data_IF_139483395922
#
_entry.id   IF_139483395922
#
_cell.length_a   1.000
_cell.length_b   1.000
_cell.length_c   1.000
_cell.angle_alpha   90.00
_cell.angle_beta   90.00
_cell.angle_gamma   90.00
#
_symmetry.space_group_name_H-M   'P 1'
#
loop_
_entity.id
_entity.type
_entity.pdbx_description
1 polymer ?
#
# COMPACT_ATOMS: atom_id res chain seq x y z
N UNK A 1 -15.54 -22.68 5.91
CA UNK A 1 -17.01 -22.18 6.06
C UNK A 1 -16.46 -20.53 5.21
N UNK A 2 -16.75 -20.07 4.02
CA UNK A 2 -16.24 -18.16 3.77
C UNK A 2 -18.00 -17.94 3.91
N UNK A 3 -18.34 -17.57 4.80
CA UNK A 3 -19.48 -16.24 4.62
C UNK A 3 -19.19 -15.06 4.47
N UNK A 4 -18.66 -15.19 2.99
CA UNK A 4 -18.18 -13.29 3.54
C UNK A 4 -19.44 -12.38 2.78
N UNK A 5 -19.86 -11.55 3.82
CA UNK A 5 -21.02 -10.80 3.34
C UNK A 5 -21.24 -10.28 2.23
N UNK A 6 -21.75 -10.19 1.14
CA UNK A 6 -21.84 -9.25 -0.09
C UNK A 6 -21.08 -7.90 -0.02
N UNK A 7 -21.21 -7.23 1.12
CA UNK A 7 -20.39 -5.80 1.32
C UNK A 7 -18.98 -6.06 1.73
N UNK A 8 -19.00 -7.04 1.88
CA UNK A 8 -17.44 -7.05 2.08
C UNK A 8 -16.65 -7.29 1.04
N UNK A 9 -17.62 -8.18 -0.01
CA UNK A 9 -16.76 -8.86 -1.45
C UNK A 9 -16.86 -7.52 -2.45
N UNK A 10 -17.53 -6.96 -2.15
CA UNK A 10 -18.25 -5.70 -2.72
C UNK A 10 -17.00 -4.14 -2.79
N UNK A 11 -16.57 -4.15 -1.03
CA UNK A 11 -15.04 -3.50 -0.76
C UNK A 11 -13.75 -3.72 -1.22
N UNK A 12 -14.22 -5.12 -1.05
CA UNK A 12 -12.64 -6.21 -1.82
C UNK A 12 -12.43 -5.77 -3.00
N UNK A 13 -13.77 -5.69 -3.84
CA UNK A 13 -13.46 -5.56 -5.37
C UNK A 13 -13.00 -4.25 -5.41
N UNK A 14 -14.05 -2.89 -5.02
CA UNK A 14 -13.71 -1.67 -4.75
C UNK A 14 -12.58 -1.37 -4.48
N UNK A 15 -11.40 -1.58 -3.45
CA UNK A 15 -10.43 -1.43 -3.17
C UNK A 15 -9.14 -1.76 -4.32
N UNK A 16 -9.52 -3.01 -4.47
CA UNK A 16 -8.09 -3.62 -6.05
C UNK A 16 -8.70 -2.77 -7.05
N UNK A 17 -9.80 -2.19 -7.64
CA UNK A 17 -10.19 -1.62 -8.83
C UNK A 17 -9.38 -0.21 -8.16
N UNK A 18 -8.84 0.80 -7.15
CA UNK A 18 -8.33 1.78 -7.25
C UNK A 18 -7.06 1.28 -7.20
N UNK A 19 -6.41 0.04 -6.76
CA UNK A 19 -4.96 -0.54 -7.54
C UNK A 19 -5.31 -0.49 -8.68
N UNK A 20 -5.82 -0.93 -9.29
CA UNK A 20 -5.87 -1.10 -10.95
C UNK A 20 -5.85 0.81 -11.74
N UNK A 21 -6.75 1.52 -11.19
CA UNK A 21 -6.44 2.39 -12.07
C UNK A 21 -5.12 3.18 -11.79
N UNK A 22 -5.03 3.61 -10.35
CA UNK A 22 -3.48 3.82 -9.98
C UNK A 22 -2.62 3.27 -10.79
N UNK A 23 -2.42 1.85 -10.79
CA UNK A 23 -1.18 0.76 -11.75
C UNK A 23 -1.00 1.75 -13.43
N UNK A 24 -2.34 1.97 -13.60
CA UNK A 24 -2.88 2.23 -15.36
C UNK A 24 -2.45 4.01 -15.45
N UNK A 25 -2.55 4.34 -14.68
CA UNK A 25 -1.88 5.89 -14.53
C UNK A 25 -0.67 6.01 -14.14
N UNK A 26 0.01 5.26 -13.50
CA UNK A 26 0.88 5.22 -13.34
C UNK A 26 2.16 4.62 -14.33
N UNK A 27 1.57 3.65 -15.54
CA UNK A 27 2.18 3.15 -16.63
C UNK A 27 2.24 4.06 -17.86
N UNK A 28 1.08 4.90 -17.38
CA UNK A 28 0.66 5.48 -18.58
C UNK A 28 1.67 6.86 -18.62
N UNK A 29 2.27 7.68 -17.63
CA UNK A 29 2.75 8.42 -17.14
C UNK A 29 4.26 7.74 -17.19
N UNK A 30 4.88 6.57 -17.23
CA UNK A 30 5.82 6.09 -16.92
C UNK A 30 5.98 4.64 -18.35
N UNK A 31 6.28 5.05 -19.56
CA UNK A 31 6.10 3.96 -20.35
C UNK A 31 7.39 3.45 -19.98
N UNK A 32 9.02 3.60 -19.79
CA UNK A 32 10.12 2.92 -19.17
C UNK A 32 9.64 1.92 -18.25
N UNK A 33 8.83 2.33 -17.46
CA UNK A 33 8.49 1.25 -16.06
C UNK A 33 6.95 0.35 -16.34
N UNK A 34 6.63 0.68 -17.65
CA UNK A 34 5.27 -0.74 -18.71
C UNK A 34 6.56 -1.43 -19.06
N UNK A 35 7.62 -1.26 -20.02
CA UNK A 35 8.23 -1.82 -20.40
C UNK A 35 9.02 -3.06 -19.54
N UNK A 36 9.59 -2.44 -18.72
CA UNK A 36 9.43 -3.30 -17.46
C UNK A 36 8.67 -4.55 -16.78
N UNK A 37 7.85 -3.80 -16.75
CA UNK A 37 6.15 -4.79 -15.92
C UNK A 37 6.14 -5.87 -17.39
N UNK A 38 5.85 -5.26 -18.29
CA UNK A 38 5.70 -6.95 -19.38
C UNK A 38 7.10 -7.53 -19.48
N UNK A 39 8.37 -7.25 -19.40
CA UNK A 39 9.79 -8.27 -18.83
C UNK A 39 9.43 -9.21 -18.26
N UNK A 40 8.98 -8.53 -16.86
CA UNK A 40 9.18 -9.47 -15.80
C UNK A 40 7.62 -10.13 -16.22
N UNK A 41 6.40 -10.23 -16.45
CA UNK A 41 5.21 -10.78 -16.82
C UNK A 41 5.72 -11.36 -17.53
N UNK A 42 6.79 -12.10 -18.82
CA UNK A 42 7.32 -12.76 -19.84
C UNK A 42 8.13 -13.75 -18.79
N UNK A 43 9.03 -13.23 -17.68
CA UNK A 43 9.87 -14.42 -17.00
C UNK A 43 8.43 -14.99 -15.76
N UNK A 44 7.60 -14.71 -15.42
CA UNK A 44 6.61 -15.38 -14.35
C UNK A 44 5.78 -16.76 -15.53
N UNK A 45 4.96 -16.09 -16.70
CA UNK A 45 4.34 -17.06 -17.61
C UNK A 45 5.83 -17.51 -18.37
N UNK A 46 5.66 -18.73 -18.34
CA UNK A 46 6.80 -19.93 -18.48
C UNK A 46 6.79 -20.59 -19.80
N UNK A 47 5.33 -21.17 -19.70
CA UNK A 47 4.60 -22.03 -20.84
C UNK A 47 4.70 -20.99 -22.02
N UNK A 48 4.76 -19.68 -21.70
CA UNK A 48 4.55 -18.56 -22.83
C UNK A 48 2.95 -18.77 -23.49
N UNK A 49 1.89 -18.91 -22.42
CA UNK A 49 0.60 -18.99 -22.99
C UNK A 49 -0.37 -17.55 -22.65
N UNK A 50 0.30 -16.74 -22.11
CA UNK A 50 -0.26 -15.42 -22.08
C UNK A 50 -0.75 -15.06 -21.23
N UNK A 51 -0.90 -16.03 -20.07
CA UNK A 51 -0.92 -15.84 -18.61
C UNK A 51 -0.22 -16.26 -17.65
N UNK A 52 -0.09 -16.16 -16.35
CA UNK A 52 0.37 -16.52 -15.09
C UNK A 52 -0.55 -17.71 -14.41
N UNK A 53 -0.11 -19.09 -14.60
CA UNK A 53 -0.79 -19.67 -13.39
C UNK A 53 -0.67 -19.74 -12.09
N UNK A 54 -1.36 -19.89 -10.67
CA UNK A 54 -0.92 -20.15 -9.90
C UNK A 54 0.44 -20.62 -9.69
N UNK A 55 0.79 -21.53 -10.12
CA UNK A 55 1.83 -23.04 -10.17
C UNK A 55 3.10 -22.32 -10.42
N UNK A 56 2.87 -21.11 -11.82
CA UNK A 56 3.97 -20.33 -12.56
C UNK A 56 4.63 -19.18 -11.00
N UNK A 57 3.23 -18.55 -10.91
CA UNK A 57 3.43 -17.73 -9.68
C UNK A 57 4.15 -18.06 -8.25
N UNK A 58 3.76 -18.73 -8.06
CA UNK A 58 4.10 -20.18 -6.71
C UNK A 58 5.79 -20.68 -7.28
N UNK A 59 6.65 -21.07 -7.90
CA UNK A 59 7.90 -21.61 -8.47
C UNK A 59 8.48 -20.36 -8.53
N UNK A 60 8.08 -19.01 -8.47
CA UNK A 60 8.57 -18.02 -8.84
C UNK A 60 8.68 -17.44 -7.89
N UNK A 61 7.86 -17.20 -6.62
CA UNK A 61 7.63 -17.18 -5.55
C UNK A 61 8.95 -17.78 -4.71
N UNK A 62 8.45 -19.40 -4.42
CA UNK A 62 9.48 -20.08 -4.29
C UNK A 62 11.08 -19.76 -4.53
N UNK A 63 11.53 -19.56 -5.36
CA UNK A 63 12.80 -18.74 -6.10
C UNK A 63 13.26 -17.52 -5.25
N UNK A 64 12.50 -17.08 -3.98
CA UNK A 64 13.03 -16.44 -3.54
C UNK A 64 13.36 -14.65 -4.07
N UNK A 65 12.71 -14.46 -5.95
CA UNK A 65 12.30 -13.78 -6.52
C UNK A 65 11.39 -12.46 -5.58
N UNK A 66 10.44 -12.68 -5.30
CA UNK A 66 8.94 -12.34 -4.67
C UNK A 66 9.38 -11.92 -3.64
N UNK A 67 9.62 -12.92 -2.98
CA UNK A 67 9.77 -12.82 -0.76
C UNK A 67 10.36 -11.27 -0.93
N UNK A 68 11.87 -11.25 -1.26
CA UNK A 68 12.83 -10.03 -1.65
C UNK A 68 11.80 -8.77 -1.69
N UNK A 69 10.81 -8.79 -2.55
CA UNK A 69 10.02 -7.62 -2.68
C UNK A 69 8.58 -7.67 -1.97
N UNK A 70 8.39 -8.48 -0.83
CA UNK A 70 7.91 -8.03 -0.05
C UNK A 70 6.35 -8.51 -0.66
N UNK A 71 6.19 -9.82 -1.82
CA UNK A 71 4.91 -10.52 -2.25
C UNK A 71 4.73 -11.39 -1.37
N UNK A 72 3.38 -12.52 -1.04
CA UNK A 72 3.01 -13.61 -0.69
C UNK A 72 2.07 -14.33 -1.39
N UNK A 73 1.83 -15.74 -1.35
CA UNK A 73 1.71 -16.22 -2.11
C UNK A 73 -0.22 -15.86 -2.28
N UNK A 74 -0.49 -15.54 -1.13
CA UNK A 74 -1.81 -15.12 -0.76
C UNK A 74 -2.78 -13.91 -1.59
N UNK A 75 -1.70 -13.43 -2.03
CA UNK A 75 -1.60 -11.84 -3.17
C UNK A 75 -2.30 -12.45 -4.51
N UNK A 76 -1.83 -13.66 -4.94
CA UNK A 76 -2.52 -14.34 -5.87
C UNK A 76 -4.10 -14.14 -6.41
N UNK A 77 -5.00 -14.60 -5.17
CA UNK A 77 -6.14 -14.53 -5.64
C UNK A 77 -7.18 -12.99 -5.52
N UNK A 78 -6.54 -11.82 -4.83
CA UNK A 78 -7.40 -10.65 -5.04
C UNK A 78 -6.80 -10.11 -6.51
N UNK A 79 -5.48 -10.68 -7.07
CA UNK A 79 -5.25 -10.16 -8.14
C UNK A 79 -6.02 -10.70 -9.33
N UNK A 80 -6.14 -11.84 -8.99
CA UNK A 80 -7.06 -12.41 -10.33
C UNK A 80 -8.50 -12.13 -10.78
N UNK A 81 -8.39 -10.76 -11.52
CA UNK A 81 -9.76 -9.97 -11.35
C UNK A 81 -11.07 -10.33 -11.88
N UNK A 82 -10.78 -11.74 -12.64
CA UNK A 82 -11.46 -12.66 -13.51
C UNK A 82 -12.36 -13.98 -12.39
N UNK A 83 -11.16 -14.32 -11.76
CA UNK A 83 -11.37 -15.70 -10.91
C UNK A 83 -10.74 -16.63 -12.00
N UNK A 84 -10.40 -16.94 -12.67
CA UNK A 84 -10.14 -17.64 -13.71
C UNK A 84 -9.13 -18.87 -13.60
N UNK A 85 -8.31 -18.60 -12.13
CA UNK A 85 -7.33 -19.15 -12.01
C UNK A 85 -5.72 -19.00 -12.42
N UNK A 86 -5.91 -17.56 -13.40
CA UNK A 86 -4.89 -17.41 -14.17
C UNK A 86 -4.86 -15.60 -13.81
N UNK A 87 -3.48 -15.07 -14.03
CA UNK A 87 -3.17 -13.64 -13.94
C UNK A 87 -3.22 -13.53 -15.26
N UNK A 88 -4.20 -12.59 -15.84
CA UNK A 88 -3.29 -12.04 -16.98
C UNK A 88 -2.49 -10.88 -17.48
N UNK A 89 -2.05 -10.20 -18.14
CA UNK A 89 -1.00 -8.91 -18.71
C UNK A 89 -1.40 -8.32 -17.78
N UNK A 90 -3.00 -7.86 -17.42
CA UNK A 90 -3.52 -6.59 -16.69
C UNK A 90 -3.32 -6.49 -14.92
N UNK A 91 -3.36 -7.84 -14.82
CA UNK A 91 -3.60 -8.08 -13.61
C UNK A 91 -2.27 -8.37 -12.89
N UNK A 92 -0.77 -9.09 -14.19
CA UNK A 92 0.26 -9.22 -13.39
C UNK A 92 0.85 -7.86 -13.78
N UNK A 93 0.68 -6.77 -14.30
CA UNK A 93 0.93 -5.47 -14.32
C UNK A 93 0.64 -4.98 -13.08
N UNK A 94 -0.62 -5.18 -12.13
CA UNK A 94 -0.93 -4.72 -10.60
C UNK A 94 0.09 -5.03 -10.23
N UNK A 95 0.16 -6.63 -10.19
CA UNK A 95 1.19 -7.37 -9.61
C UNK A 95 2.81 -6.66 -9.05
N UNK A 96 3.20 -6.10 -10.09
CA UNK A 96 4.62 -5.08 -10.85
C UNK A 96 4.29 -3.77 -9.70
N UNK A 97 3.46 -2.98 -9.79
CA UNK A 97 2.91 -1.98 -9.78
C UNK A 97 2.70 -1.93 -8.12
N UNK A 98 2.34 -2.76 -7.14
CA UNK A 98 2.95 -2.99 -5.77
C UNK A 98 3.97 -3.24 -5.89
N UNK A 99 4.95 -3.95 -6.18
CA UNK A 99 6.35 -4.59 -5.77
C UNK A 99 6.81 -3.25 -5.81
N UNK A 100 7.08 -2.39 -6.59
CA UNK A 100 7.78 -0.97 -7.26
C UNK A 100 7.07 0.25 -5.81
N UNK A 101 6.09 0.30 -5.58
CA UNK A 101 4.89 1.42 -4.77
C UNK A 101 5.13 1.42 -3.26
N UNK A 102 5.96 -0.51 -2.96
CA UNK A 102 6.02 -0.15 -1.75
C UNK A 102 4.91 -0.47 -0.62
N UNK A 103 3.32 -1.36 -1.44
CA UNK A 103 2.40 -0.94 -0.39
C UNK A 103 2.38 -1.61 0.57
N UNK A 104 1.45 -0.81 1.57
CA UNK A 104 0.82 -1.28 2.74
C UNK A 104 0.17 -2.53 2.43
N UNK A 105 -0.01 -3.66 3.51
CA UNK A 105 -1.59 -4.16 3.40
C UNK A 105 -2.08 -4.35 5.02
N UNK A 106 -3.30 -4.66 5.02
CA UNK A 106 -3.55 -4.93 6.30
C UNK A 106 -4.07 -5.94 6.96
N UNK A 107 -3.07 -6.19 7.58
CA UNK A 107 -2.88 -6.95 8.91
C UNK A 107 -3.98 -8.31 8.98
N UNK A 108 -5.18 -7.35 9.28
CA UNK A 108 -6.46 -8.04 9.20
C UNK A 108 -7.18 -9.08 7.92
N UNK A 109 -7.23 -8.06 7.16
CA UNK A 109 -7.74 -8.60 5.81
C UNK A 109 -6.99 -9.03 4.77
N UNK A 110 -5.99 -8.89 4.59
CA UNK A 110 -4.59 -9.17 3.77
C UNK A 110 -4.36 -8.39 3.21
N UNK A 111 -5.84 -7.36 2.22
CA UNK A 111 -5.84 -6.23 1.65
C UNK A 111 -4.75 -5.33 1.31
N UNK A 112 -4.34 -5.09 0.15
CA UNK A 112 -3.51 -4.01 0.05
C UNK A 112 -4.17 -2.47 0.25
N UNK A 113 -3.72 -1.85 0.63
CA UNK A 113 -4.22 -0.25 0.61
C UNK A 113 -3.54 0.72 -0.39
N UNK A 114 -4.08 1.42 -0.63
CA UNK A 114 -3.74 2.48 -1.64
C UNK A 114 -3.80 4.00 -1.04
N UNK A 115 -4.76 4.21 0.25
CA UNK A 115 -5.10 4.98 0.77
C UNK A 115 -4.84 5.04 1.71
N UNK A 116 -5.98 6.04 3.09
CA UNK A 116 -5.94 6.09 4.38
C UNK A 116 -5.40 4.74 4.89
N UNK A 117 -4.81 4.58 5.80
CA UNK A 117 -4.33 3.68 6.82
C UNK A 117 -4.38 4.27 8.16
N UNK A 118 -4.88 2.61 9.13
CA UNK A 118 -4.00 3.92 10.78
C UNK A 118 -2.97 2.52 11.37
N UNK A 119 -2.32 2.57 11.29
CA UNK A 119 -1.04 1.90 11.89
C UNK A 119 -0.79 2.22 13.64
N UNK A 120 -0.61 0.80 14.33
CA UNK A 120 -0.07 1.56 15.87
C UNK A 120 0.82 1.88 15.89
N UNK A 121 1.10 3.14 16.75
CA UNK A 121 2.05 3.81 16.82
C UNK A 121 3.32 2.84 17.39
N UNK A 122 3.40 2.70 18.09
CA UNK A 122 3.93 1.52 18.47
C UNK A 122 4.79 0.86 17.97
N UNK A 123 4.18 0.00 16.98
CA UNK A 123 4.85 -1.25 15.81
C UNK A 123 4.89 -0.34 14.59
N UNK A 124 4.52 0.81 14.48
CA UNK A 124 5.05 1.50 13.37
C UNK A 124 6.16 1.76 12.81
N UNK A 125 6.96 1.25 11.64
CA UNK A 125 8.45 1.64 11.67
C UNK A 125 8.92 2.12 10.31
N UNK A 126 9.55 2.90 10.10
CA UNK A 126 10.02 3.77 8.72
C UNK A 126 11.24 2.85 8.22
N UNK A 127 11.94 2.00 8.76
CA UNK A 127 13.11 1.63 8.43
C UNK A 127 13.49 0.40 9.16
N UNK A 128 12.85 -0.65 10.13
CA UNK A 128 13.06 -1.75 10.58
C UNK A 128 12.44 -2.93 9.82
N UNK A 129 13.69 -3.77 9.94
CA UNK A 129 13.04 -5.45 9.78
C UNK A 129 11.78 -5.89 10.50
N UNK A 130 11.71 -5.16 11.76
CA UNK A 130 10.23 -5.23 12.58
C UNK A 130 8.95 -4.83 11.54
N UNK A 131 8.03 -6.02 12.00
CA UNK A 131 6.58 -5.45 11.45
C UNK A 131 5.56 -4.62 11.92
N UNK A 132 5.54 -3.78 10.68
CA UNK A 132 4.55 -2.45 11.14
C UNK A 132 3.08 -3.25 11.60
N UNK A 133 1.93 -3.01 12.16
CA UNK A 133 0.94 -3.62 12.33
C UNK A 133 -0.17 -2.54 11.91
N UNK A 134 -0.95 -2.39 10.65
CA UNK A 134 -1.23 -1.25 9.72
C UNK A 134 -2.85 -2.42 9.50
N UNK A 135 -3.77 -1.20 10.03
CA UNK A 135 -5.38 -1.27 9.65
C UNK A 135 -5.69 -0.49 8.39
N UNK A 136 -6.45 -1.22 7.09
CA UNK A 136 -7.25 -0.77 6.62
C UNK A 136 -8.34 -0.24 7.20
N UNK A 137 -9.07 1.61 6.62
CA UNK A 137 -10.15 2.23 7.39
C UNK A 137 -11.41 1.21 8.14
N UNK A 138 -11.34 0.28 7.38
CA UNK A 138 -13.00 -0.75 7.67
C UNK A 138 -12.48 -1.77 8.92
N UNK A 139 -11.30 -2.37 8.62
CA UNK A 139 -10.87 -2.87 9.54
C UNK A 139 -10.86 -2.56 10.91
N UNK A 140 -9.79 -0.87 10.67
CA UNK A 140 -9.77 -0.62 11.99
C UNK A 140 -11.38 -0.17 12.65
N UNK A 141 -12.30 0.55 11.94
CA UNK A 141 -13.76 0.67 12.04
C UNK A 141 -14.40 -0.05 12.69
N UNK A 142 -14.07 -1.48 12.40
CA UNK A 142 -14.74 -2.44 12.68
C UNK A 142 -14.46 -2.96 14.73
N UNK A 143 -13.35 -2.56 14.79
CA UNK A 143 -12.98 -2.29 16.30
C UNK A 143 -12.60 -4.16 16.57
N UNK A 144 -12.92 -5.06 15.73
CA UNK A 144 -13.05 -6.82 15.42
C UNK A 144 -11.07 -6.95 15.27
N UNK A 145 -10.14 -6.46 15.74
CA UNK A 145 -8.79 -6.81 15.45
C UNK A 145 -8.17 -6.95 16.66
N UNK A 146 -7.41 -8.38 17.26
CA UNK A 146 -6.62 -8.03 18.19
C UNK A 146 -5.08 -7.59 18.28
N UNK A 147 -4.59 -6.58 18.84
CA UNK A 147 -3.26 -6.45 19.23
C UNK A 147 -3.24 -5.82 20.40
N UNK A 148 -1.70 -5.74 21.13
CA UNK A 148 -1.39 -5.70 22.06
C UNK A 148 -1.41 -4.17 22.37
N UNK A 149 -1.11 -3.14 21.78
CA UNK A 149 -0.85 -1.84 21.82
C UNK A 149 -2.60 -0.88 21.64
N UNK A 150 -2.82 0.08 21.86
CA UNK A 150 -4.14 0.77 21.96
C UNK A 150 -3.80 2.08 21.12
N UNK A 151 -2.92 2.42 21.10
CA UNK A 151 -2.90 3.75 20.36
C UNK A 151 -2.20 3.27 18.80
N UNK A 152 -3.29 4.31 17.45
CA UNK A 152 -3.62 4.08 16.57
C UNK A 152 -3.41 5.35 15.66
N UNK A 153 -2.75 5.45 15.16
CA UNK A 153 -2.67 7.03 14.27
C UNK A 153 -2.51 6.40 12.47
N UNK A 154 -3.57 7.42 11.96
CA UNK A 154 -3.14 7.87 10.87
C UNK A 154 -2.06 8.08 10.04
N UNK A 155 -2.09 7.52 8.67
CA UNK A 155 -0.73 7.29 7.79
C UNK A 155 -0.28 9.13 7.41
N UNK A 156 -0.85 10.01 7.65
CA UNK A 156 -0.90 11.60 7.60
C UNK A 156 -0.10 12.23 9.31
N UNK A 157 -0.89 11.62 10.46
CA UNK A 157 -0.36 11.92 11.35
C UNK A 157 0.97 11.11 11.76
N UNK A 158 1.02 9.65 10.70
CA UNK A 158 2.18 9.29 11.71
C UNK A 158 3.17 10.04 10.46
N UNK A 159 3.09 10.58 9.43
CA UNK A 159 4.39 11.19 8.40
C UNK A 159 4.29 12.40 9.48
N UNK A 160 3.62 13.35 10.04
CA UNK A 160 3.90 14.49 10.14
C UNK A 160 4.77 14.43 11.62
N UNK A 161 4.59 13.60 12.47
CA UNK A 161 5.33 12.89 14.16
C UNK A 161 7.14 12.45 13.35
N UNK A 162 6.80 12.15 12.20
CA UNK A 162 8.19 11.21 11.59
C UNK A 162 8.87 12.64 11.80
N UNK A 163 8.12 13.60 10.45
CA UNK A 163 9.20 15.08 10.50
C UNK A 163 9.37 15.95 11.20
N UNK A 164 8.69 16.10 12.75
CA UNK A 164 9.03 16.73 13.65
C UNK A 164 9.96 16.17 14.34
N UNK A 165 10.61 14.80 14.39
CA UNK A 165 11.55 14.02 15.05
C UNK A 165 12.82 14.42 14.22
N UNK A 166 12.62 14.61 12.52
CA UNK A 166 14.13 15.28 12.08
C UNK A 166 14.80 17.27 12.31
N UNK A 167 13.24 17.54 12.55
CA UNK A 167 13.27 18.67 12.77
C UNK A 167 14.36 19.16 14.06
N UNK A 168 14.10 17.91 15.06
CA UNK A 168 15.20 18.20 16.20
C UNK A 168 16.90 18.11 16.18
N UNK A 169 17.20 18.19 14.52
CA UNK A 169 18.75 18.14 14.58
C UNK A 169 18.70 19.30 13.37
N UNK A 170 17.60 20.59 13.66
CA UNK A 170 18.07 21.80 13.13
C UNK A 170 17.69 23.11 14.16
N UNK A 171 18.05 22.47 15.45
CA UNK A 171 17.98 23.77 16.80
C UNK A 171 19.78 24.11 16.09
N UNK A 172 19.67 24.97 15.39
CA UNK A 172 20.23 26.21 15.26
C UNK A 172 19.14 27.17 14.61
N UNK A 173 18.44 27.59 15.19
CA UNK A 173 17.52 29.07 15.17
C UNK A 173 16.28 28.66 15.54
N UNK A 174 15.81 29.58 16.63
CA UNK A 174 14.69 29.68 17.52
C UNK A 174 13.28 29.83 16.46
N UNK A 175 12.49 28.88 17.51
CA UNK A 175 10.78 29.08 17.10
C UNK A 175 10.41 30.56 17.66
N UNK A 176 11.49 31.29 18.03
CA UNK A 176 10.72 32.70 18.26
C UNK A 176 10.68 33.57 17.07
N UNK A 177 11.51 33.22 16.02
CA UNK A 177 11.67 34.04 14.66
C UNK A 177 10.11 34.18 13.96
N UNK A 178 9.91 32.37 13.66
CA UNK A 178 8.58 31.89 13.05
C UNK A 178 6.99 32.87 13.39
N UNK A 179 6.69 32.95 14.81
CA UNK A 179 5.47 33.70 16.00
C UNK A 179 5.35 35.04 15.04
N UNK A 180 6.52 35.94 14.89
CA UNK A 180 6.63 37.16 14.57
C UNK A 180 6.32 37.53 13.40
N UNK A 181 6.15 36.95 12.33
CA UNK A 181 5.18 36.76 10.92
C UNK A 181 4.30 36.30 10.37
N UNK A 182 3.30 35.93 12.06
CA UNK A 182 2.19 35.29 11.55
C UNK A 182 1.18 36.17 12.47
N UNK A 183 1.16 37.78 12.87
CA UNK A 183 0.59 38.51 13.29
C UNK A 183 0.33 39.42 12.49
N UNK A 184 1.09 39.59 11.23
CA UNK A 184 0.76 40.65 10.34
C UNK A 184 -0.63 40.14 9.15
N UNK A 185 -0.91 38.85 8.97
CA UNK A 185 -2.02 38.70 7.61
C UNK A 185 -3.46 38.64 8.46
N UNK A 186 -3.74 39.05 10.05
CA UNK A 186 -4.95 39.03 10.10
C UNK A 186 -5.47 40.34 10.94
N UNK A 187 -5.42 41.22 9.89
CA UNK A 187 -5.94 42.42 10.25
C UNK A 187 -6.96 43.34 9.12
N UNK A 188 -8.26 42.69 8.90
CA UNK A 188 -9.21 43.66 8.28
C UNK A 188 -8.77 44.97 7.37
N UNK A 189 -9.54 44.53 6.03
CA UNK A 189 -9.88 45.98 6.09
C UNK A 189 -11.60 45.41 5.03
N UNK A 190 -12.75 46.03 5.82
CA UNK A 190 -13.90 45.54 5.49
C UNK A 190 -14.56 47.50 5.43
N UNK A 191 -14.16 48.31 4.28
CA UNK A 191 -15.19 49.59 3.85
C UNK A 191 -15.40 49.58 2.60
#
# INVERSE_FOLDING_TARGET
MYIQDKASVLQRKRRMEEIRDAADAYYKAKPKEAKKAKKIFRKLDKNGDGKVSYQEYERFYKKKKLKKKGLKLEHFSPLDRNSDGYLDIKDANVLYYLTIARNKECDVCGLFIVGMFYACEKCYKRRSDRHSYILCVSCYRSGKFKHKHKTFLDNYVLEQKDKGSAERWSTFGSVAEILSSFAQCFSVDSS
#
